data_IF_662488635164
#
_entry.id   IF_662488635164
#
_cell.length_a   1.000
_cell.length_b   1.000
_cell.length_c   1.000
_cell.angle_alpha   90.00
_cell.angle_beta   90.00
_cell.angle_gamma   90.00
#
_symmetry.space_group_name_H-M   'P 1'
#
loop_
_entity.id
_entity.type
_entity.pdbx_description
1 polymer ?
#
# COMPACT_ATOMS: atom_id res chain seq x y z
N UNK A 1 23.88 10.43 -3.13
CA UNK A 1 23.09 9.09 -3.09
C UNK A 1 22.59 9.55 -4.67
N UNK A 2 22.25 8.25 -5.53
CA UNK A 2 21.91 7.76 -6.50
C UNK A 2 21.01 6.51 -6.30
N UNK A 3 19.58 6.68 -6.48
CA UNK A 3 18.74 5.75 -6.00
C UNK A 3 17.95 5.00 -7.69
N UNK A 4 17.92 3.75 -8.00
CA UNK A 4 17.57 3.77 -9.33
C UNK A 4 15.96 2.43 -8.91
N UNK A 5 15.15 3.19 -9.89
CA UNK A 5 13.66 2.17 -9.47
C UNK A 5 13.73 1.23 -10.42
N UNK A 6 13.58 0.14 -10.15
CA UNK A 6 13.32 -1.53 -11.04
C UNK A 6 11.87 -1.92 -10.79
N UNK A 7 10.95 -1.45 -11.85
CA UNK A 7 9.34 -2.02 -11.90
C UNK A 7 9.40 -2.80 -12.81
N UNK A 8 10.36 -3.88 -13.40
CA UNK A 8 10.17 -4.48 -14.58
C UNK A 8 10.48 -6.13 -14.45
N UNK A 9 11.49 -6.19 -13.31
CA UNK A 9 12.10 -7.30 -13.04
C UNK A 9 11.41 -8.20 -12.01
N UNK A 10 10.40 -9.68 -12.40
CA UNK A 10 9.67 -10.38 -11.86
C UNK A 10 10.29 -11.79 -11.78
N UNK A 11 10.36 -12.70 -11.23
CA UNK A 11 10.13 -14.43 -11.87
C UNK A 11 9.57 -14.41 -13.21
N UNK A 12 10.49 -14.68 -13.62
CA UNK A 12 10.41 -15.20 -15.12
C UNK A 12 11.70 -14.17 -16.27
N UNK A 13 12.19 -13.19 -15.60
CA UNK A 13 13.10 -12.05 -16.15
C UNK A 13 14.52 -12.51 -15.93
N UNK A 14 15.05 -14.07 -15.57
CA UNK A 14 16.20 -13.88 -15.37
C UNK A 14 17.31 -13.41 -16.60
N UNK A 15 17.25 -13.39 -17.50
CA UNK A 15 17.84 -12.56 -18.34
C UNK A 15 18.29 -11.44 -18.25
N UNK A 16 16.80 -10.51 -17.92
CA UNK A 16 16.66 -9.31 -18.32
C UNK A 16 17.42 -8.67 -16.35
N UNK A 17 17.31 -9.81 -15.47
CA UNK A 17 18.20 -9.46 -14.51
C UNK A 17 19.75 -9.80 -14.69
N UNK A 18 19.90 -11.09 -15.30
CA UNK A 18 21.67 -10.98 -15.64
C UNK A 18 22.29 -9.93 -16.44
N UNK A 19 21.53 -9.44 -17.55
CA UNK A 19 21.59 -8.30 -18.41
C UNK A 19 22.00 -6.89 -17.38
N UNK A 20 21.08 -6.55 -16.64
CA UNK A 20 21.14 -5.63 -15.50
C UNK A 20 22.42 -5.82 -14.29
N UNK A 21 22.93 -7.00 -14.22
CA UNK A 21 23.96 -7.66 -13.77
C UNK A 21 25.20 -7.07 -13.86
N UNK A 22 25.50 -7.75 -15.27
CA UNK A 22 26.40 -7.40 -15.97
C UNK A 22 26.44 -5.67 -16.16
N UNK A 23 25.62 -5.23 -16.72
CA UNK A 23 25.60 -3.36 -16.83
C UNK A 23 26.63 -2.61 -15.73
N UNK A 24 26.25 -3.47 -14.48
CA UNK A 24 26.45 -2.81 -13.22
C UNK A 24 27.94 -3.19 -13.20
N UNK A 25 28.40 -4.74 -13.63
CA UNK A 25 29.74 -4.71 -13.35
C UNK A 25 30.74 -4.05 -14.18
N UNK A 26 29.97 -3.77 -15.27
CA UNK A 26 30.64 -2.92 -16.17
C UNK A 26 31.07 -1.27 -15.91
N UNK A 27 29.69 -0.47 -14.95
CA UNK A 27 29.84 0.54 -14.27
C UNK A 27 29.37 0.35 -13.29
N UNK A 28 30.73 0.41 -12.56
CA UNK A 28 30.44 0.02 -10.52
C UNK A 28 29.87 1.34 -10.05
N UNK A 29 29.43 1.46 -9.01
CA UNK A 29 29.20 2.74 -8.34
C UNK A 29 27.95 3.75 -8.91
N UNK A 30 27.06 3.38 -9.77
CA UNK A 30 26.23 3.70 -10.53
C UNK A 30 25.31 4.34 -9.94
N UNK A 31 24.68 3.50 -8.81
CA UNK A 31 23.77 3.35 -7.89
C UNK A 31 24.00 3.20 -6.47
N UNK A 32 23.92 4.13 -5.72
CA UNK A 32 23.86 3.65 -4.15
C UNK A 32 22.75 2.86 -3.58
N UNK A 33 21.42 2.75 -4.05
CA UNK A 33 20.51 2.30 -3.82
C UNK A 33 19.56 1.38 -5.22
N UNK A 34 18.68 0.82 -5.29
CA UNK A 34 18.07 0.25 -6.08
C UNK A 34 16.73 -0.46 -5.25
N UNK A 35 15.24 0.11 -6.28
CA UNK A 35 14.07 -0.36 -5.75
C UNK A 35 13.81 -1.58 -6.93
N UNK A 36 12.88 -2.57 -5.75
CA UNK A 36 12.45 -3.30 -6.57
C UNK A 36 11.05 -3.34 -6.75
N UNK A 37 10.18 -3.40 -7.16
CA UNK A 37 8.86 -3.26 -6.78
C UNK A 37 7.87 -4.54 -6.84
N UNK A 38 6.99 -4.94 -5.47
CA UNK A 38 6.54 -5.86 -5.28
C UNK A 38 5.64 -6.39 -6.72
N UNK A 39 4.82 -7.53 -6.32
CA UNK A 39 3.54 -7.59 -7.35
C UNK A 39 2.39 -6.66 -7.33
N UNK A 40 2.46 -6.17 -8.19
CA UNK A 40 1.05 -5.23 -8.06
C UNK A 40 -0.52 -6.25 -7.73
N UNK A 41 -1.11 -5.60 -7.24
CA UNK A 41 -2.60 -6.17 -6.89
C UNK A 41 -2.22 -7.22 -5.55
N UNK A 42 -3.25 -8.05 -5.18
CA UNK A 42 -3.71 -8.41 -3.94
C UNK A 42 -3.97 -10.11 -4.43
N UNK A 43 -2.68 -10.78 -5.04
CA UNK A 43 -2.94 -12.00 -4.77
C UNK A 43 -2.90 -13.49 -4.19
N UNK A 44 -2.92 -14.22 -3.70
CA UNK A 44 -2.71 -15.04 -2.66
C UNK A 44 -1.19 -14.68 -2.41
N UNK A 45 -1.36 -14.89 -1.17
CA UNK A 45 0.46 -14.81 -0.07
C UNK A 45 1.87 -16.03 -0.63
N UNK A 46 1.20 -16.58 -1.59
CA UNK A 46 2.16 -17.79 -1.87
C UNK A 46 2.81 -17.48 -2.73
N UNK A 47 2.18 -16.41 -3.86
CA UNK A 47 2.61 -15.62 -5.09
C UNK A 47 3.74 -14.73 -4.63
N UNK A 48 3.02 -14.12 -3.50
CA UNK A 48 4.23 -12.74 -3.13
C UNK A 48 5.46 -13.85 -2.55
N UNK A 49 5.00 -14.82 -2.19
CA UNK A 49 6.87 -15.72 -0.92
C UNK A 49 7.62 -16.43 -2.65
N UNK A 50 6.82 -16.83 -3.45
CA UNK A 50 7.53 -16.76 -4.60
C UNK A 50 8.63 -15.66 -5.76
N UNK A 51 7.62 -14.45 -5.57
CA UNK A 51 8.27 -12.93 -5.89
C UNK A 51 9.42 -12.47 -5.21
N UNK A 52 9.31 -13.13 -3.31
CA UNK A 52 10.23 -12.58 -2.66
C UNK A 52 11.49 -13.76 -2.18
N UNK A 53 11.45 -14.81 -2.78
CA UNK A 53 12.70 -15.74 -2.93
C UNK A 53 13.20 -15.49 -4.35
N UNK A 54 12.50 -15.04 -5.68
CA UNK A 54 13.40 -14.84 -6.95
C UNK A 54 14.17 -13.27 -6.12
N UNK A 55 12.85 -12.21 -5.87
CA UNK A 55 13.85 -10.88 -4.93
C UNK A 55 15.09 -11.40 -4.33
N UNK A 56 15.11 -12.20 -3.06
CA UNK A 56 16.10 -12.54 -2.15
C UNK A 56 17.02 -12.90 -3.39
N UNK A 57 17.27 -13.76 -3.86
CA UNK A 57 18.71 -14.23 -5.11
C UNK A 57 19.22 -13.34 -5.51
N UNK A 58 18.22 -12.05 -6.40
CA UNK A 58 18.64 -10.91 -6.94
C UNK A 58 19.10 -9.88 -6.29
N UNK A 59 19.25 -9.95 -4.41
CA UNK A 59 18.84 -8.61 -3.65
C UNK A 59 20.48 -9.61 -3.07
N UNK A 60 20.57 -10.47 -3.37
CA UNK A 60 22.08 -10.66 -3.14
C UNK A 60 23.20 -10.37 -3.89
N UNK A 61 22.53 -10.74 -4.75
CA UNK A 61 23.99 -10.01 -5.77
C UNK A 61 23.85 -8.36 -6.02
N UNK A 62 22.86 -7.68 -5.67
CA UNK A 62 23.06 -6.26 -5.78
C UNK A 62 24.19 -6.29 -4.17
N UNK A 63 23.38 -6.47 -3.24
CA UNK A 63 24.26 -6.53 -1.48
C UNK A 63 25.68 -6.75 -2.06
N UNK A 64 26.14 -7.64 -2.72
CA UNK A 64 27.59 -8.15 -2.71
C UNK A 64 28.32 -7.26 -3.87
N UNK A 65 27.77 -6.20 -4.57
CA UNK A 65 28.58 -5.19 -5.58
C UNK A 65 28.11 -3.85 -4.73
N UNK A 66 28.10 -3.52 -2.62
CA UNK A 66 27.57 -2.85 -2.32
C UNK A 66 26.49 -1.83 -2.46
N UNK A 67 25.73 -2.25 -3.48
CA UNK A 67 24.27 -1.30 -3.73
C UNK A 67 23.47 -2.24 -2.47
N UNK A 68 22.61 -0.66 -1.72
CA UNK A 68 21.43 -1.02 -0.61
C UNK A 68 20.25 -1.38 -1.84
N UNK A 69 19.54 -2.36 -1.04
CA UNK A 69 18.16 -2.83 -1.76
C UNK A 69 17.06 -2.65 -0.98
N UNK A 70 16.35 -1.98 -1.70
CA UNK A 70 15.07 -1.78 -1.05
C UNK A 70 13.70 -2.26 -1.65
N UNK A 71 12.49 -2.21 -1.11
CA UNK A 71 11.26 -2.95 -2.05
C UNK A 71 10.34 -1.69 -2.01
N UNK A 72 9.47 -1.10 -3.15
CA UNK A 72 8.21 -1.11 -3.07
C UNK A 72 7.07 -1.59 -3.12
N UNK A 73 6.38 -1.65 -1.96
CA UNK A 73 4.97 -1.93 -2.06
C UNK A 73 4.35 -1.17 -3.21
N UNK A 74 4.05 -2.21 -3.82
CA UNK A 74 3.11 -1.59 -5.38
C UNK A 74 1.51 -1.41 -5.36
N UNK A 75 1.18 -1.62 -4.37
CA UNK A 75 -0.24 -1.40 -3.61
C UNK A 75 -0.75 -1.40 -1.91
N UNK A 76 -0.70 -0.37 -1.68
CA UNK A 76 -1.17 -0.18 -0.09
C UNK A 76 -2.48 -0.56 -0.19
N UNK A 77 -3.51 0.30 -0.73
CA UNK A 77 -4.74 0.03 -0.55
C UNK A 77 -5.28 -0.29 -2.26
N UNK A 78 -4.44 0.13 -2.89
CA UNK A 78 -4.79 -0.15 -4.46
C UNK A 78 -5.41 1.09 -4.97
N UNK A 79 -5.77 0.87 -6.67
CA UNK A 79 -5.27 2.27 -7.32
C UNK A 79 -6.41 2.46 -7.63
N UNK A 80 -7.84 1.54 -7.56
CA UNK A 80 -8.96 2.13 -8.39
C UNK A 80 -9.46 1.28 -9.40
N UNK A 81 -10.68 1.24 -10.07
CA UNK A 81 -10.92 -0.07 -10.81
C UNK A 81 -10.14 0.38 -12.73
N UNK A 82 -10.06 1.55 -12.86
CA UNK A 82 -8.98 2.26 -13.96
C UNK A 82 -7.60 1.45 -14.21
N UNK A 83 -7.43 0.56 -13.17
CA UNK A 83 -5.63 -0.09 -13.66
C UNK A 83 -6.13 -1.53 -12.81
N UNK A 84 -7.16 -1.35 -12.52
CA UNK A 84 -7.01 -3.17 -11.77
C UNK A 84 -7.26 -4.15 -12.01
N UNK A 85 -7.60 -4.07 -13.58
CA UNK A 85 -8.27 -5.35 -14.27
C UNK A 85 -6.94 -5.51 -14.77
N UNK A 86 -6.08 -5.69 -14.88
CA UNK A 86 -4.75 -6.33 -15.48
C UNK A 86 -4.00 -7.21 -14.11
N UNK A 87 -4.75 -6.78 -12.52
CA UNK A 87 -4.20 -7.25 -11.21
C UNK A 87 -4.87 -8.25 -11.36
N UNK A 88 -4.61 -9.45 -10.49
CA UNK A 88 -4.80 -10.35 -9.23
C UNK A 88 -4.61 -9.56 -7.75
N UNK A 89 -6.22 -9.84 -7.91
CA UNK A 89 -6.66 -9.78 -6.51
C UNK A 89 -7.01 -10.75 -5.60
N UNK A 90 -7.34 -12.04 -6.17
CA UNK A 90 -7.71 -13.38 -5.50
C UNK A 90 -7.54 -13.77 -4.01
N UNK A 91 -6.38 -13.15 -3.92
CA UNK A 91 -6.15 -13.32 -2.38
C UNK A 91 -6.77 -12.04 -1.26
N UNK A 92 -8.09 -11.36 -1.89
CA UNK A 92 -8.59 -10.72 -1.31
C UNK A 92 -10.04 -11.21 -1.52
N UNK A 93 -10.03 -10.76 -2.78
CA UNK A 93 -11.60 -10.90 -3.75
C UNK A 93 -12.26 -11.99 -3.16
N UNK A 94 -11.57 -13.17 -3.07
CA UNK A 94 -12.15 -14.19 -2.57
C UNK A 94 -12.23 -14.81 -0.70
N UNK A 95 -11.90 -13.53 0.05
CA UNK A 95 -12.43 -13.89 1.44
C UNK A 95 -13.78 -12.70 1.69
N UNK A 96 -14.99 -13.18 1.88
CA UNK A 96 -16.00 -12.15 2.78
C UNK A 96 -15.74 -11.91 3.46
N UNK A 97 -14.97 -10.91 4.32
CA UNK A 97 -14.66 -10.43 5.65
C UNK A 97 -14.14 -9.17 4.77
N UNK A 98 -13.64 -9.22 3.92
CA UNK A 98 -12.76 -8.23 3.04
C UNK A 98 -13.88 -7.25 2.11
N UNK A 99 -13.52 -6.06 2.80
CA UNK A 99 -14.18 -4.87 2.73
C UNK A 99 -13.47 -3.80 1.59
N UNK A 100 -14.27 -3.93 0.13
CA UNK A 100 -14.01 -2.92 -0.77
C UNK A 100 -13.99 -1.24 0.03
N UNK A 101 -13.12 -0.04 -0.91
CA UNK A 101 -13.49 0.72 -0.53
C UNK A 101 -14.54 1.55 -0.97
N UNK A 102 -15.72 2.03 -0.37
CA UNK A 102 -16.57 2.93 -1.16
C UNK A 102 -16.73 3.57 -0.58
N UNK A 103 -17.57 4.73 -1.52
CA UNK A 103 -17.84 6.17 -1.56
C UNK A 103 -18.86 6.67 -1.14
N UNK A 104 -18.77 8.05 -1.45
CA UNK A 104 -20.20 8.78 -0.79
C UNK A 104 -21.65 8.03 -1.37
N UNK A 105 -21.75 8.14 -2.19
CA UNK A 105 -22.95 7.88 -3.22
C UNK A 105 -23.02 5.72 -2.78
N UNK A 106 -22.13 5.48 -1.74
CA UNK A 106 -22.23 4.16 -2.15
C UNK A 106 -21.87 3.23 -3.33
N UNK A 107 -20.98 4.10 -4.26
CA UNK A 107 -20.45 2.84 -5.08
C UNK A 107 -18.79 2.44 -4.62
N UNK A 108 -18.71 1.23 -5.04
CA UNK A 108 -17.45 0.08 -4.80
C UNK A 108 -16.38 0.30 -5.62
N UNK A 109 -15.01 -0.12 -5.17
CA UNK A 109 -14.20 -0.34 -5.58
C UNK A 109 -13.68 -1.80 -6.10
N UNK A 110 -13.53 -2.22 -6.95
CA UNK A 110 -13.19 -3.74 -6.63
C UNK A 110 -11.86 -3.90 -6.59
N UNK A 111 -10.71 -3.02 -6.37
CA UNK A 111 -9.54 -3.28 -6.54
C UNK A 111 -8.78 -2.14 -5.58
N UNK A 112 -9.79 -1.86 -4.98
CA UNK A 112 -9.07 -0.70 -3.60
C UNK A 112 -10.45 -1.24 -2.34
N UNK A 113 -8.97 -1.46 -1.00
CA UNK A 113 -9.92 -2.03 0.12
C UNK A 113 -9.92 -1.17 1.08
N UNK A 114 -10.82 -1.35 1.93
CA UNK A 114 -10.20 -0.53 3.00
C UNK A 114 -9.59 -0.57 4.28
N UNK A 115 -8.92 0.04 4.48
CA UNK A 115 -7.78 0.28 5.32
C UNK A 115 -8.26 0.32 6.73
N UNK A 116 -9.43 0.42 7.07
CA UNK A 116 -10.09 -0.50 8.51
C UNK A 116 -10.73 -1.20 8.45
N UNK A 117 -10.98 -1.82 7.31
CA UNK A 117 -11.14 -3.57 7.66
C UNK A 117 -9.81 -4.52 7.71
N UNK A 118 -10.12 -4.90 9.12
CA UNK A 118 -9.39 -6.20 9.93
C UNK A 118 -8.86 -7.09 9.02
N UNK A 119 -9.64 -7.72 7.71
CA UNK A 119 -9.43 -9.12 7.15
C UNK A 119 -8.36 -8.43 6.13
N UNK A 120 -8.49 -7.19 5.32
CA UNK A 120 -7.14 -6.95 4.78
C UNK A 120 -6.30 -6.28 5.16
N UNK A 121 -5.72 -5.47 6.76
CA UNK A 121 -4.79 -5.30 7.40
C UNK A 121 -3.90 -6.07 7.45
N UNK A 122 -4.61 -7.66 8.14
CA UNK A 122 -4.22 -8.90 8.50
C UNK A 122 -3.50 -9.54 6.91
N UNK A 123 -3.86 -9.27 5.82
CA UNK A 123 -3.07 -9.75 4.90
C UNK A 123 -1.71 -8.95 4.55
N UNK A 124 -1.88 -7.37 4.38
CA UNK A 124 -1.48 -6.74 4.37
C UNK A 124 0.34 -6.53 5.13
N UNK A 125 -0.19 -7.04 6.29
CA UNK A 125 0.92 -7.00 7.45
C UNK A 125 1.66 -8.76 7.05
N UNK A 126 0.91 -9.60 6.64
CA UNK A 126 1.38 -11.20 6.40
C UNK A 126 2.16 -10.83 5.01
N UNK A 127 1.58 -9.89 4.19
CA UNK A 127 2.75 -9.55 2.82
C UNK A 127 4.03 -9.20 3.31
N UNK A 128 3.81 -8.03 3.56
CA UNK A 128 5.18 -7.26 4.30
C UNK A 128 6.15 -7.84 4.64
N UNK A 129 5.86 -8.83 5.95
CA UNK A 129 6.56 -9.28 6.89
C UNK A 129 7.42 -10.52 6.19
N UNK A 130 6.69 -11.22 5.10
CA UNK A 130 7.09 -12.01 4.38
C UNK A 130 7.82 -11.40 3.44
N UNK A 131 8.06 -10.48 2.60
CA UNK A 131 9.10 -9.33 1.83
C UNK A 131 10.00 -9.43 3.01
N UNK A 132 9.91 -8.80 4.16
CA UNK A 132 10.74 -8.54 5.09
C UNK A 132 11.67 -9.45 5.44
N UNK A 133 11.08 -10.50 6.11
CA UNK A 133 11.46 -11.93 6.34
C UNK A 133 12.55 -12.53 5.62
N UNK A 134 12.14 -12.65 3.69
CA UNK A 134 12.79 -13.53 3.04
C UNK A 134 14.09 -12.41 2.38
N UNK A 135 13.31 -10.88 2.35
CA UNK A 135 14.74 -10.42 1.09
C UNK A 135 15.65 -9.10 2.13
N UNK A 136 15.37 -9.01 3.35
CA UNK A 136 15.84 -7.85 4.10
C UNK A 136 16.13 -7.27 3.44
N UNK A 137 14.96 -5.76 3.36
CA UNK A 137 15.57 -4.97 2.63
C UNK A 137 15.94 -3.87 2.82
N UNK A 138 16.55 -2.78 3.06
CA UNK A 138 17.31 -1.76 3.62
C UNK A 138 15.87 -0.47 4.00
N UNK A 139 15.18 -0.41 3.08
CA UNK A 139 13.99 -0.01 2.88
C UNK A 139 12.51 -0.85 2.36
N UNK A 140 11.39 -0.39 3.27
CA UNK A 140 10.04 -0.70 2.70
C UNK A 140 9.91 1.10 1.89
N UNK A 141 8.88 1.36 0.43
CA UNK A 141 8.81 2.17 -0.04
C UNK A 141 7.14 2.13 -0.42
N UNK A 142 6.14 2.53 0.75
CA UNK A 142 4.85 2.63 0.63
C UNK A 142 4.73 3.70 -0.29
N UNK A 143 3.84 3.29 -1.39
CA UNK A 143 2.90 3.63 -2.79
C UNK A 143 2.04 5.23 -2.29
N UNK A 144 2.04 5.50 -3.47
CA UNK A 144 1.02 6.86 -2.88
C UNK A 144 -0.24 6.65 -3.27
N UNK A 145 -0.72 5.37 -3.51
CA UNK A 145 -2.40 4.93 -3.26
C UNK A 145 -2.79 5.07 -1.95
N UNK A 146 -1.55 5.12 -0.41
CA UNK A 146 -2.19 5.49 0.41
C UNK A 146 -2.71 6.91 0.99
N UNK A 147 -4.25 6.90 0.42
CA UNK A 147 -5.05 8.06 0.63
C UNK A 147 -6.46 7.70 0.39
N UNK A 148 -7.60 8.71 1.02
CA UNK A 148 -8.73 8.49 0.96
C UNK A 148 -9.45 8.84 -0.48
N UNK A 149 -8.74 9.17 -1.49
CA UNK A 149 -9.63 9.77 -2.46
C UNK A 149 -9.07 9.27 -3.96
N UNK A 150 -9.79 9.74 -4.80
CA UNK A 150 -8.94 9.27 -6.16
C UNK A 150 -8.98 8.03 -6.31
N UNK A 151 -9.95 7.18 -6.13
CA UNK A 151 -9.60 5.68 -6.33
C UNK A 151 -10.89 5.44 -7.28
N UNK A 152 -11.04 5.85 -8.32
CA UNK A 152 -11.76 5.44 -8.89
C UNK A 152 -12.92 4.10 -9.33
N UNK A 153 -13.69 3.61 -9.33
CA UNK A 153 -15.38 4.67 -8.96
C UNK A 153 -15.37 5.43 -7.70
N UNK A 154 -14.46 5.48 -6.70
CA UNK A 154 -14.87 5.82 -5.33
C UNK A 154 -14.05 7.21 -5.33
N UNK A 155 -14.39 8.17 -5.65
CA UNK A 155 -14.22 9.64 -5.56
C UNK A 155 -13.05 10.32 -4.18
N UNK A 156 -13.75 10.00 -3.25
CA UNK A 156 -14.09 10.03 -1.50
C UNK A 156 -14.12 9.15 -0.62
N UNK A 157 -13.52 8.27 0.37
CA UNK A 157 -13.68 6.69 0.99
C UNK A 157 -12.94 6.76 2.39
N UNK A 158 -13.60 6.31 2.97
CA UNK A 158 -14.28 5.25 3.16
C UNK A 158 -15.83 4.75 3.93
N UNK A 159 -16.55 5.08 2.97
CA UNK A 159 -17.86 4.94 3.32
C UNK A 159 -18.90 3.14 4.18
N UNK A 160 -17.39 2.35 3.61
CA UNK A 160 -18.12 1.09 4.34
C UNK A 160 -19.02 0.86 5.90
N UNK A 161 -19.88 0.16 6.02
CA UNK A 161 -20.23 -0.40 7.00
C UNK A 161 -19.32 -0.14 8.31
N UNK A 162 -18.03 -1.20 8.19
CA UNK A 162 -16.99 -1.02 8.93
C UNK A 162 -16.61 0.28 9.53
N UNK A 163 -16.22 1.36 8.22
CA UNK A 163 -15.96 2.65 9.04
C UNK A 163 -17.22 3.30 9.51
N UNK A 164 -18.49 3.33 8.80
CA UNK A 164 -19.81 4.17 9.68
C UNK A 164 -19.66 3.82 10.83
N UNK A 165 -20.04 2.52 11.34
CA UNK A 165 -19.70 1.46 12.52
C UNK A 165 -18.53 2.44 13.83
N UNK A 166 -17.50 2.00 13.30
CA UNK A 166 -16.07 2.64 13.93
C UNK A 166 -16.29 4.49 14.50
N UNK A 167 -17.03 4.82 13.49
CA UNK A 167 -17.15 6.49 12.96
C UNK A 167 -17.93 6.81 14.24
N UNK A 168 -18.93 6.26 14.39
CA UNK A 168 -20.64 6.21 15.53
C UNK A 168 -19.59 5.73 16.52
N UNK A 169 -18.88 4.96 16.89
CA UNK A 169 -18.82 3.79 17.86
C UNK A 169 -18.10 5.64 18.69
N UNK A 170 -16.56 6.39 17.91
CA UNK A 170 -15.67 7.35 18.29
C UNK A 170 -16.58 8.79 18.93
N UNK A 171 -17.60 8.98 17.77
CA UNK A 171 -18.49 10.18 18.29
C UNK A 171 -19.91 9.90 19.00
N UNK A 172 -20.08 8.97 19.43
CA UNK A 172 -21.11 9.03 20.38
C UNK A 172 -22.30 9.23 19.09
N UNK A 173 -22.53 8.54 17.48
CA UNK A 173 -23.53 8.89 16.93
C UNK A 173 -24.06 7.65 16.44
N UNK A 174 -25.15 7.50 15.75
CA UNK A 174 -25.74 6.82 14.54
C UNK A 174 -26.08 7.24 13.45
N UNK A 175 -24.97 7.58 12.67
CA UNK A 175 -25.74 8.04 11.35
C UNK A 175 -25.15 7.14 10.31
N UNK A 176 -26.66 6.89 9.43
CA UNK A 176 -26.02 5.87 8.14
C UNK A 176 -24.95 6.99 7.14
N UNK A 177 -24.92 6.08 6.10
CA UNK A 177 -23.92 6.89 5.06
C UNK A 177 -24.14 7.77 4.51
N UNK A 178 -25.76 8.38 4.41
CA UNK A 178 -26.22 9.36 4.06
C UNK A 178 -26.08 10.57 4.99
N UNK A 179 -26.80 10.21 6.43
CA UNK A 179 -26.54 10.99 6.96
C UNK A 179 -25.26 11.73 7.54
N UNK A 180 -24.26 10.61 7.53
CA UNK A 180 -22.69 11.11 7.61
C UNK A 180 -22.39 12.31 6.44
N UNK A 181 -22.56 11.46 5.32
CA UNK A 181 -22.06 12.65 4.01
C UNK A 181 -22.63 14.19 4.23
N UNK A 182 -24.38 13.72 4.53
CA UNK A 182 -24.97 15.01 4.76
C UNK A 182 -24.21 16.17 5.84
N UNK A 183 -23.75 15.54 6.50
CA UNK A 183 -22.87 15.90 8.14
C UNK A 183 -21.70 16.72 7.73
N UNK A 184 -21.22 15.80 6.41
CA UNK A 184 -19.21 16.44 6.31
C UNK A 184 -19.40 17.55 5.54
N UNK A 185 -20.58 17.78 4.61
CA UNK A 185 -21.06 18.70 3.74
C UNK A 185 -21.59 19.87 4.54
N UNK A 186 -21.88 19.54 5.76
CA UNK A 186 -23.07 20.80 5.92
C UNK A 186 -21.86 21.74 6.06
N UNK A 187 -22.55 23.02 6.50
CA UNK A 187 -21.78 24.64 6.68
C UNK A 187 -20.82 24.54 8.37
N UNK A 188 -21.29 24.06 9.30
CA UNK A 188 -20.90 23.40 10.46
C UNK A 188 -19.66 22.20 10.15
N UNK A 189 -18.64 22.70 10.02
CA UNK A 189 -17.12 22.19 9.99
C UNK A 189 -17.00 21.20 10.97
N UNK A 190 -17.88 21.36 12.04
CA UNK A 190 -16.86 19.95 13.21
C UNK A 190 -17.52 18.68 12.48
N UNK A 191 -18.15 17.94 11.65
CA UNK A 191 -18.76 17.08 11.21
C UNK A 191 -17.57 16.77 10.37
N UNK A 192 -16.75 17.59 9.38
CA UNK A 192 -16.06 17.49 8.48
C UNK A 192 -14.61 17.26 9.30
N UNK A 193 -14.14 18.06 10.23
CA UNK A 193 -13.24 17.95 11.02
C UNK A 193 -12.73 17.15 11.63
N UNK A 194 -13.74 16.14 12.24
CA UNK A 194 -14.31 15.11 12.42
C UNK A 194 -13.53 13.82 11.33
N UNK A 195 -14.41 13.75 10.52
CA UNK A 195 -14.25 13.24 9.72
C UNK A 195 -12.46 12.79 9.15
N UNK A 196 -11.73 13.96 8.84
CA UNK A 196 -10.64 14.30 8.34
C UNK A 196 -10.19 13.66 9.55
N UNK A 197 -10.71 13.84 10.84
CA UNK A 197 -9.49 13.22 11.93
C UNK A 197 -9.77 11.92 11.46
N UNK A 198 -10.63 11.11 11.45
CA UNK A 198 -11.00 9.67 11.74
C UNK A 198 -10.72 9.21 10.41
N UNK A 199 -10.32 9.44 9.17
CA UNK A 199 -9.23 9.02 7.98
C UNK A 199 -8.10 9.12 8.52
N UNK A 200 -7.44 10.04 9.15
CA UNK A 200 -5.89 10.31 9.15
C UNK A 200 -5.46 9.28 10.25
N UNK A 201 -6.29 9.53 10.89
CA UNK A 201 -5.96 8.38 12.55
C UNK A 201 -5.84 6.99 11.84
N UNK A 202 -7.11 6.80 11.24
CA UNK A 202 -7.43 5.33 10.50
C UNK A 202 -5.82 5.09 9.71
N UNK A 203 -5.74 6.00 8.76
CA UNK A 203 -4.39 5.62 7.64
C UNK A 203 -3.02 5.09 8.45
N UNK A 204 -3.05 6.32 9.16
CA UNK A 204 -1.92 6.07 10.28
C UNK A 204 -1.73 5.18 11.53
N UNK A 205 -2.69 4.66 11.84
CA UNK A 205 -2.99 3.48 12.19
C UNK A 205 -2.78 2.38 11.55
N UNK A 206 -3.20 1.98 10.00
CA UNK A 206 -2.66 0.91 9.47
C UNK A 206 -1.23 0.99 9.36
N UNK A 207 -0.65 2.36 9.30
CA UNK A 207 0.81 2.02 8.79
C UNK A 207 1.91 1.42 9.71
N UNK A 208 1.53 2.02 10.99
CA UNK A 208 1.66 2.05 12.39
C UNK A 208 1.48 0.02 12.31
N UNK A 209 1.16 -0.20 12.24
CA UNK A 209 0.49 -1.90 11.88
C UNK A 209 1.48 -2.67 11.09
N UNK A 210 1.84 -2.14 10.10
CA UNK A 210 2.29 -2.72 8.31
C UNK A 210 4.35 -2.66 9.53
N UNK A 211 4.30 -1.55 10.11
CA UNK A 211 5.77 -1.41 10.29
C UNK A 211 5.78 -1.85 11.54
N UNK A 212 5.12 -2.31 12.33
CA UNK A 212 4.85 -3.26 13.49
C UNK A 212 5.33 -4.62 13.12
N UNK A 213 4.64 -4.93 12.00
CA UNK A 213 4.39 -6.62 11.62
C UNK A 213 6.31 -6.89 10.75
N UNK A 214 6.61 -5.36 10.19
CA UNK A 214 7.74 -5.64 9.57
C UNK A 214 8.48 -5.57 10.65
N UNK A 215 8.44 -4.94 11.62
CA UNK A 215 9.99 -5.15 12.57
C UNK A 215 10.13 -5.78 13.31
N UNK A 216 9.21 -6.39 13.83
CA UNK A 216 9.16 -7.88 14.08
C UNK A 216 9.61 -8.94 14.03
N UNK A 217 10.17 -8.97 12.39
CA UNK A 217 10.96 -9.63 11.61
C UNK A 217 12.17 -9.35 10.58
N UNK A 218 12.41 -7.92 10.75
CA UNK A 218 13.26 -7.15 10.24
C UNK A 218 13.58 -5.74 10.99
N UNK A 219 14.29 -5.76 11.94
CA UNK A 219 14.19 -4.19 13.14
C UNK A 219 14.96 -3.50 12.58
N UNK A 220 15.65 -3.59 11.38
CA UNK A 220 16.30 -2.82 10.99
C UNK A 220 16.04 -1.90 9.79
N UNK A 221 14.75 -2.18 8.92
CA UNK A 221 14.01 -1.90 7.52
C UNK A 221 13.59 -0.56 7.98
N UNK A 222 14.09 0.35 7.12
CA UNK A 222 13.12 1.51 7.54
C UNK A 222 12.17 1.72 6.44
N UNK A 223 11.35 2.75 6.74
CA UNK A 223 10.19 2.92 5.83
C UNK A 223 10.17 4.17 5.59
N UNK A 224 9.72 4.47 4.01
CA UNK A 224 9.91 5.93 3.21
C UNK A 224 8.22 5.54 2.40
N UNK A 225 8.05 6.64 2.30
CA UNK A 225 6.45 7.00 1.59
C UNK A 225 6.59 7.75 0.39
N UNK A 226 5.92 7.47 -0.94
CA UNK A 226 6.06 8.08 -1.99
C UNK A 226 5.11 8.99 -1.78
N UNK A 227 5.23 10.12 -2.05
CA UNK A 227 4.01 11.41 -2.21
C UNK A 227 3.81 12.13 -3.60
N UNK A 228 2.46 12.40 -3.87
CA UNK A 228 2.17 13.12 -5.11
C UNK A 228 2.69 14.65 -3.93
N UNK A 229 3.79 15.71 -4.69
CA UNK A 229 3.69 17.14 -4.85
C UNK A 229 2.78 17.59 -5.11
N UNK A 230 1.37 17.63 -4.71
CA UNK A 230 0.54 18.61 -4.92
C UNK A 230 0.05 19.41 -3.46
N UNK A 231 -0.27 20.47 -3.77
CA UNK A 231 -0.89 21.23 -2.46
C UNK A 231 -2.02 20.97 -2.23
N UNK A 232 -3.03 20.66 -3.25
CA UNK A 232 -4.03 20.64 -3.07
C UNK A 232 -4.90 18.88 -2.28
N UNK A 233 -3.53 18.07 -2.11
CA UNK A 233 -4.02 17.29 -1.42
C UNK A 233 -3.89 17.33 -0.03
N UNK A 234 -3.03 18.12 0.51
CA UNK A 234 -3.31 18.57 2.19
C UNK A 234 -5.04 18.89 2.64
N UNK A 235 -5.77 19.35 1.07
CA UNK A 235 -7.05 19.71 1.80
C UNK A 235 -8.07 18.33 2.03
N UNK A 236 -7.54 16.88 1.58
CA UNK A 236 -8.18 15.88 1.69
C UNK A 236 -7.94 14.99 2.67
N UNK A 237 -6.90 15.52 3.24
CA UNK A 237 -6.76 14.57 4.86
C UNK A 237 -5.55 13.81 4.76
N UNK A 238 -4.56 13.97 3.90
CA UNK A 238 -2.92 13.47 3.74
C UNK A 238 -2.36 13.94 5.02
#
# INVERSE_FOLDING_TARGET
MLVQRINWLFPGHEAGAEFYLKMLDKYPKSYDEIWLTTISGFPPLEKHKECAEWFSDFAEELKRRGIKVSLQLANSIGHGDMIGDEYDCTGLTENPRVRPLVGEGGEQAKYCFCWNNRAFRDYSKRELALYAEIVKPHKFWIDDDLRPNNHLPVVNGCFCPDCIEKFNSLYGTDFNRERLVEKILDSELSYRERWVKFIRDGLGSYVRELCEAVHEVSPETEFGFQNCDNGSYSGYGY
#
